data_IF_588004639434
#
_entry.id   IF_588004639434
#
_cell.length_a   1.000
_cell.length_b   1.000
_cell.length_c   1.000
_cell.angle_alpha   90.00
_cell.angle_beta   90.00
_cell.angle_gamma   90.00
#
_symmetry.space_group_name_H-M   'P 1'
#
loop_
_entity.id
_entity.type
_entity.pdbx_description
1 polymer ?
#
# COMPACT_ATOMS: atom_id res chain seq x y z
N UNK A 1 16.57 11.53 12.39
CA UNK A 1 16.88 10.97 11.22
C UNK A 1 17.99 9.81 10.61
N UNK A 2 17.40 9.06 9.76
CA UNK A 2 17.64 7.68 9.83
C UNK A 2 19.06 7.63 9.20
N UNK A 3 19.92 6.89 10.16
CA UNK A 3 21.60 6.75 9.37
C UNK A 3 21.92 5.95 9.68
N UNK A 4 23.15 5.29 9.10
CA UNK A 4 23.89 3.83 8.89
C UNK A 4 23.78 3.41 10.17
N UNK A 5 24.20 4.04 11.21
CA UNK A 5 24.75 3.54 12.43
C UNK A 5 23.60 3.22 13.01
N UNK A 6 22.12 3.72 12.90
CA UNK A 6 20.57 3.42 13.75
C UNK A 6 20.51 2.21 13.10
N UNK A 7 20.37 2.39 11.37
CA UNK A 7 20.30 1.24 10.72
C UNK A 7 21.02 -0.20 10.73
N UNK A 8 22.17 -0.32 11.14
CA UNK A 8 22.88 -1.24 11.78
C UNK A 8 22.27 -1.99 12.73
N UNK A 9 22.15 -1.05 14.14
CA UNK A 9 21.51 -1.16 15.21
C UNK A 9 20.09 -2.17 15.00
N UNK A 10 19.36 -1.42 14.00
CA UNK A 10 18.09 -2.22 14.05
C UNK A 10 18.04 -3.96 13.17
N UNK A 11 19.21 -3.71 12.42
CA UNK A 11 19.57 -5.00 11.48
C UNK A 11 19.59 -6.03 12.92
N UNK A 12 20.75 -5.51 13.61
CA UNK A 12 21.42 -6.57 14.72
C UNK A 12 20.00 -6.91 15.43
N UNK A 13 19.18 -5.94 15.94
CA UNK A 13 17.63 -6.40 16.85
C UNK A 13 16.59 -7.32 16.06
N UNK A 14 17.10 -7.35 14.39
CA UNK A 14 15.87 -8.65 14.26
C UNK A 14 15.29 -7.46 12.93
N UNK A 15 15.16 -6.72 12.77
CA UNK A 15 14.31 -5.89 11.37
C UNK A 15 14.78 -6.33 10.45
N UNK A 16 13.72 -6.69 9.53
CA UNK A 16 14.04 -7.59 8.27
C UNK A 16 13.50 -6.49 7.19
N UNK A 17 12.81 -5.50 7.58
CA UNK A 17 12.15 -4.34 6.94
C UNK A 17 11.85 -3.11 7.19
N UNK A 18 12.10 -2.07 6.20
CA UNK A 18 12.24 -0.75 6.45
C UNK A 18 10.80 -0.21 5.65
N UNK A 19 9.53 0.04 6.32
CA UNK A 19 8.67 0.91 5.83
C UNK A 19 8.93 2.54 5.85
N UNK A 20 9.28 3.14 4.39
CA UNK A 20 9.34 4.47 4.83
C UNK A 20 8.10 5.30 3.41
N UNK A 21 7.81 6.03 4.12
CA UNK A 21 7.19 7.29 3.75
C UNK A 21 7.34 8.21 2.90
N UNK A 22 7.68 8.12 1.06
CA UNK A 22 7.95 9.11 0.32
C UNK A 22 7.42 9.63 -0.73
N UNK A 23 6.95 10.81 0.05
CA UNK A 23 5.79 11.34 -1.06
C UNK A 23 6.43 12.80 -1.34
N UNK A 24 5.78 13.52 -2.73
CA UNK A 24 6.11 14.90 -3.16
C UNK A 24 5.62 16.23 -1.95
N UNK A 25 4.52 15.70 -1.31
CA UNK A 25 3.41 16.66 -0.34
C UNK A 25 4.09 16.75 0.86
N UNK A 26 5.07 15.93 1.47
CA UNK A 26 5.72 16.09 2.56
C UNK A 26 6.97 17.04 2.48
N UNK A 27 7.00 17.99 1.21
CA UNK A 27 8.24 19.63 1.36
C UNK A 27 9.08 19.17 2.27
N UNK A 28 10.01 18.12 2.06
CA UNK A 28 11.14 17.93 2.78
C UNK A 28 12.00 18.63 2.50
N UNK A 29 13.22 19.27 3.52
CA UNK A 29 14.18 19.99 3.24
C UNK A 29 15.30 19.66 1.83
N UNK A 30 15.36 20.20 1.16
CA UNK A 30 16.24 19.73 0.08
C UNK A 30 14.87 19.36 -1.64
N UNK A 31 13.84 18.42 -1.16
CA UNK A 31 13.15 17.87 -1.93
C UNK A 31 11.55 18.38 -2.05
N UNK A 32 11.60 20.17 -1.83
CA UNK A 32 10.47 20.65 -2.09
C UNK A 32 10.44 21.21 -3.81
N UNK A 33 9.06 21.27 -4.32
CA UNK A 33 9.26 21.25 -5.77
C UNK A 33 9.25 20.14 -6.36
N UNK A 34 9.30 19.02 -6.01
CA UNK A 34 9.79 18.08 -7.02
C UNK A 34 8.31 17.10 -7.25
N UNK A 35 8.73 16.65 -8.78
CA UNK A 35 7.25 15.89 -8.96
C UNK A 35 7.73 14.40 -7.93
N UNK A 36 6.11 13.54 -7.96
CA UNK A 36 6.25 12.64 -7.48
C UNK A 36 7.38 11.26 -8.31
N UNK A 37 7.97 11.63 -9.48
CA UNK A 37 8.43 10.59 -10.34
C UNK A 37 9.71 10.78 -9.75
N UNK A 38 10.39 12.34 -9.66
CA UNK A 38 11.47 12.64 -9.03
C UNK A 38 12.14 12.10 -7.91
N UNK A 39 10.65 12.05 -6.97
CA UNK A 39 10.98 11.53 -5.51
C UNK A 39 11.63 10.22 -6.27
N UNK A 40 11.86 9.22 -6.80
CA UNK A 40 12.33 7.95 -6.80
C UNK A 40 13.76 8.26 -6.48
N UNK A 41 14.46 9.58 -7.07
CA UNK A 41 15.72 9.88 -6.53
C UNK A 41 16.24 9.59 -5.12
N UNK A 42 15.42 10.13 -3.69
CA UNK A 42 15.42 10.18 -3.01
C UNK A 42 14.94 8.17 -2.28
N UNK A 43 13.95 8.18 -2.82
CA UNK A 43 13.86 6.68 -2.89
C UNK A 43 15.04 5.71 -2.83
N UNK A 44 15.68 5.71 -3.97
CA UNK A 44 16.75 4.93 -4.27
C UNK A 44 18.12 5.35 -3.22
N UNK A 45 18.07 6.71 -2.67
CA UNK A 45 18.87 7.05 -1.54
C UNK A 45 18.82 6.12 -0.76
N UNK A 46 17.31 5.81 -0.16
CA UNK A 46 17.48 5.16 1.13
C UNK A 46 17.17 3.73 0.80
N UNK A 47 16.73 3.05 -0.25
CA UNK A 47 17.44 1.92 -1.14
C UNK A 47 18.74 1.25 -0.80
N UNK A 48 19.97 2.06 -1.07
CA UNK A 48 21.16 1.87 -1.02
C UNK A 48 21.60 1.99 -0.12
N UNK A 49 20.88 3.18 1.41
CA UNK A 49 21.42 3.35 2.38
C UNK A 49 21.04 2.35 3.46
N UNK A 50 20.27 1.62 3.00
CA UNK A 50 19.63 0.52 3.90
C UNK A 50 20.11 -1.11 3.46
N UNK A 51 20.54 -1.43 1.94
CA UNK A 51 20.94 -2.20 1.34
C UNK A 51 21.85 -2.43 2.16
N UNK A 52 23.12 -1.31 1.70
CA UNK A 52 24.66 -1.02 1.99
C UNK A 52 24.64 -1.58 3.72
N UNK A 53 23.84 -1.45 4.57
CA UNK A 53 23.88 -1.45 5.77
C UNK A 53 23.78 -2.72 6.99
N UNK A 54 22.72 -3.40 6.21
CA UNK A 54 22.32 -4.65 7.14
C UNK A 54 21.82 -5.74 6.35
N UNK A 55 21.30 -5.50 4.67
CA UNK A 55 20.63 -6.68 4.22
C UNK A 55 18.78 -6.85 4.44
N UNK A 56 18.52 -5.66 5.33
CA UNK A 56 17.06 -5.33 4.99
C UNK A 56 16.27 -4.56 4.26
N UNK A 57 15.54 -5.25 3.73
CA UNK A 57 14.61 -4.85 2.69
C UNK A 57 13.73 -3.30 2.79
N UNK A 58 13.38 -2.74 1.90
CA UNK A 58 12.47 -1.56 1.95
C UNK A 58 11.27 -1.69 1.57
N UNK A 59 10.12 -0.98 2.29
CA UNK A 59 9.16 -0.94 1.39
C UNK A 59 8.74 0.58 1.52
N UNK A 60 7.88 0.83 0.64
CA UNK A 60 7.17 2.47 0.74
C UNK A 60 6.00 2.59 0.50
N UNK A 61 5.45 3.88 1.06
CA UNK A 61 4.00 4.52 1.06
C UNK A 61 4.34 5.76 0.16
N UNK A 62 3.04 5.93 -0.30
CA UNK A 62 3.16 7.16 -0.67
C UNK A 62 1.28 7.50 -1.31
N UNK A 63 1.12 8.63 -0.82
CA UNK A 63 -0.11 9.30 -1.10
C UNK A 63 -0.77 9.58 -2.64
N UNK A 64 -1.61 8.85 -3.13
CA UNK A 64 -1.66 9.71 -4.45
C UNK A 64 -2.79 10.39 -4.41
N UNK A 65 -2.60 11.33 -5.11
CA UNK A 65 -4.05 12.54 -5.77
C UNK A 65 -4.02 12.11 -6.90
N UNK A 66 -5.25 13.25 -7.25
CA UNK A 66 -5.38 13.47 -9.04
C UNK A 66 -4.08 14.19 -9.64
N UNK A 67 -3.79 15.04 -9.30
CA UNK A 67 -2.57 15.86 -9.53
C UNK A 67 -1.06 14.93 -9.85
N UNK A 68 -0.90 13.88 -9.09
CA UNK A 68 0.36 13.17 -9.53
C UNK A 68 -0.46 11.60 -10.02
N UNK A 69 -1.45 11.21 -10.06
CA UNK A 69 -2.11 9.84 -10.72
C UNK A 69 -1.34 9.41 -12.16
N UNK A 70 -0.99 10.41 -12.82
CA UNK A 70 -0.62 10.25 -13.97
C UNK A 70 1.02 9.92 -14.09
N UNK A 71 1.71 9.95 -12.57
CA UNK A 71 3.38 9.66 -12.71
C UNK A 71 3.34 8.54 -11.52
N UNK A 72 1.72 7.81 -10.94
CA UNK A 72 2.25 6.31 -10.81
C UNK A 72 3.10 5.01 -11.58
N UNK A 73 2.66 5.18 -12.67
CA UNK A 73 3.03 4.30 -13.71
C UNK A 73 4.52 4.15 -13.76
N UNK A 74 5.00 5.25 -13.44
CA UNK A 74 6.51 5.69 -13.45
C UNK A 74 7.37 5.27 -12.00
N UNK A 75 7.04 5.50 -11.14
CA UNK A 75 7.18 4.89 -9.95
C UNK A 75 7.19 3.20 -9.88
N UNK A 76 5.69 2.78 -9.69
CA UNK A 76 5.62 1.22 -10.23
C UNK A 76 7.14 0.85 -11.60
N UNK A 77 7.47 1.25 -12.47
CA UNK A 77 8.68 1.20 -13.22
C UNK A 77 9.81 1.01 -12.24
N UNK A 78 10.21 2.10 -11.57
CA UNK A 78 11.26 1.89 -10.80
C UNK A 78 11.23 1.41 -9.80
N UNK A 79 9.78 0.90 -8.86
CA UNK A 79 9.85 -0.24 -7.63
C UNK A 79 9.94 -1.24 -8.44
N UNK A 80 9.69 -2.16 -9.79
CA UNK A 80 9.55 -3.23 -10.28
C UNK A 80 11.05 -2.96 -10.81
N UNK A 81 11.77 -2.20 -10.87
CA UNK A 81 13.51 -2.47 -11.50
C UNK A 81 14.59 -2.60 -9.93
N UNK A 82 14.05 -2.64 -8.61
CA UNK A 82 14.09 -2.44 -7.65
C UNK A 82 13.72 -4.03 -7.09
N UNK A 83 13.39 -4.70 -7.63
CA UNK A 83 12.49 -6.17 -7.12
C UNK A 83 13.69 -6.55 -6.11
N UNK A 84 15.04 -7.19 -6.18
CA UNK A 84 15.58 -7.53 -5.18
C UNK A 84 15.66 -6.77 -4.00
N UNK A 85 15.79 -5.36 -3.95
CA UNK A 85 15.81 -4.40 -2.92
C UNK A 85 14.41 -3.66 -2.16
N UNK A 86 13.34 -3.77 -3.10
CA UNK A 86 12.53 -3.09 -2.47
C UNK A 86 11.30 -3.97 -2.62
N UNK A 87 10.58 -4.96 -1.60
CA UNK A 87 9.56 -5.90 -1.05
C UNK A 87 7.86 -5.20 -1.06
N UNK A 88 7.98 -4.02 -1.28
CA UNK A 88 6.85 -3.08 -1.28
C UNK A 88 6.36 -2.02 -1.48
N UNK A 89 5.89 -1.75 -2.30
CA UNK A 89 4.60 -0.54 -2.34
C UNK A 89 3.41 -0.03 -2.10
N UNK A 90 2.80 0.63 -1.39
CA UNK A 90 1.55 1.13 -1.08
C UNK A 90 1.21 3.10 -1.91
N UNK A 91 0.36 2.34 -2.57
CA UNK A 91 -0.03 3.83 -3.52
C UNK A 91 -1.54 3.95 -2.58
N UNK A 92 -1.93 5.18 -1.60
CA UNK A 92 -2.65 5.13 -1.04
C UNK A 92 -3.31 6.16 -1.23
N UNK A 93 -4.59 5.70 -1.70
CA UNK A 93 -5.06 7.11 -1.76
C UNK A 93 -5.54 7.83 -0.95
N UNK A 94 -5.36 8.98 -1.79
CA UNK A 94 -5.36 10.55 -0.75
C UNK A 94 -6.65 10.81 -0.03
N UNK A 95 -6.47 10.75 1.08
CA UNK A 95 -8.29 10.94 2.69
C UNK A 95 -8.21 12.20 2.31
N UNK A 96 -9.59 12.42 1.80
CA UNK A 96 -10.09 13.58 2.39
C UNK A 96 -11.56 13.48 3.01
N UNK A 97 -11.96 15.00 3.73
CA UNK A 97 -13.25 14.89 4.34
C UNK A 97 -14.10 16.26 3.71
N UNK A 98 -15.16 15.33 2.52
CA UNK A 98 -15.50 16.12 2.14
C UNK A 98 -16.58 17.64 3.13
N UNK A 99 -16.78 18.47 2.76
CA UNK A 99 -17.33 19.79 3.22
C UNK A 99 -18.43 19.62 4.16
N UNK A 100 -19.85 18.60 3.51
CA UNK A 100 -20.75 18.17 4.11
C UNK A 100 -21.00 17.36 5.21
N UNK A 101 -19.47 16.75 5.19
CA UNK A 101 -19.26 15.83 5.85
C UNK A 101 -18.62 16.35 7.39
N UNK A 102 -17.60 17.04 7.08
CA UNK A 102 -17.26 18.26 8.03
C UNK A 102 -17.90 19.00 9.07
N UNK A 103 -19.18 19.33 8.71
CA UNK A 103 -20.24 19.50 9.61
C UNK A 103 -20.76 18.72 10.71
N UNK A 104 -20.64 17.65 10.29
CA UNK A 104 -21.18 16.48 11.36
C UNK A 104 -20.35 15.62 11.90
N UNK A 105 -19.09 16.14 12.41
CA UNK A 105 -18.31 15.71 12.95
C UNK A 105 -18.43 16.04 14.52
N UNK A 106 -18.48 14.69 14.60
CA UNK A 106 -18.15 14.88 16.81
C UNK A 106 -17.60 14.02 17.34
N UNK A 107 -17.46 14.25 18.59
CA UNK A 107 -16.33 13.60 19.25
C UNK A 107 -17.04 13.72 21.02
N UNK A 108 -17.57 12.53 21.85
CA UNK A 108 -18.75 12.71 22.97
C UNK A 108 -19.57 13.63 22.63
N UNK A 109 -20.19 13.77 21.67
CA UNK A 109 -21.28 14.39 21.28
C UNK A 109 -21.11 16.14 21.18
N UNK A 110 -19.48 16.22 21.30
CA UNK A 110 -19.23 17.92 20.68
C UNK A 110 -18.81 17.72 19.37
N UNK A 111 -18.81 19.25 18.92
CA UNK A 111 -19.04 19.25 17.43
C UNK A 111 -17.37 19.37 17.00
N UNK A 112 -16.59 18.60 15.97
CA UNK A 112 -15.38 19.02 15.89
C UNK A 112 -15.25 19.58 14.61
N UNK A 113 -14.50 20.63 14.77
CA UNK A 113 -13.99 20.97 13.25
C UNK A 113 -12.76 20.85 12.57
N UNK A 114 -12.73 21.07 11.53
CA UNK A 114 -11.50 20.58 10.42
C UNK A 114 -9.78 20.92 11.50
N UNK A 115 -10.00 22.21 11.20
CA UNK A 115 -8.48 22.76 12.15
C UNK A 115 -8.14 21.86 13.02
N UNK A 116 -9.01 21.48 13.69
CA UNK A 116 -8.52 20.48 14.94
C UNK A 116 -7.95 19.26 14.55
N UNK A 117 -7.79 18.75 13.29
CA UNK A 117 -7.61 17.53 11.99
C UNK A 117 -6.12 17.66 11.80
N UNK A 118 -5.23 17.33 12.00
CA UNK A 118 -4.05 16.91 11.29
C UNK A 118 -4.00 16.76 9.78
N UNK A 119 -4.71 16.06 9.41
CA UNK A 119 -5.57 15.53 8.14
C UNK A 119 -6.50 16.38 7.60
N UNK A 120 -6.10 17.88 8.02
CA UNK A 120 -7.63 18.54 7.74
C UNK A 120 -7.98 19.27 5.83
N UNK A 121 -8.66 18.58 5.13
CA UNK A 121 -8.10 19.17 3.67
C UNK A 121 -8.25 20.73 3.43
N UNK A 122 -7.63 21.32 2.78
CA UNK A 122 -8.01 22.84 2.00
C UNK A 122 -9.15 22.48 1.30
N UNK A 123 -10.00 23.55 1.80
CA UNK A 123 -11.32 23.53 1.09
C UNK A 123 -11.24 23.31 -0.40
N UNK A 124 -10.33 23.82 -1.26
CA UNK A 124 -9.75 23.37 -3.09
C UNK A 124 -9.17 22.26 -3.54
N UNK A 125 -8.88 21.10 -2.62
CA UNK A 125 -8.29 19.79 -3.25
C UNK A 125 -9.58 18.90 -3.25
N UNK A 126 -9.31 18.23 -4.38
CA UNK A 126 -10.30 17.51 -5.12
C UNK A 126 -9.78 16.11 -4.18
N UNK A 127 -11.02 15.53 -3.75
CA UNK A 127 -11.00 14.13 -3.09
C UNK A 127 -11.31 12.91 -3.50
N UNK A 128 -11.66 12.93 -4.71
CA UNK A 128 -12.64 11.78 -5.44
C UNK A 128 -11.38 10.46 -5.87
N UNK A 129 -10.33 10.68 -5.29
CA UNK A 129 -9.35 9.64 -6.11
C UNK A 129 -9.81 8.33 -5.23
N UNK A 130 -10.09 7.04 -6.17
CA UNK A 130 -10.46 6.07 -5.41
C UNK A 130 -9.51 4.90 -5.57
N UNK A 131 -9.66 3.88 -5.36
CA UNK A 131 -8.50 2.48 -5.30
C UNK A 131 -8.89 2.09 -6.88
N UNK A 132 -10.13 2.48 -7.37
CA UNK A 132 -9.99 1.65 -8.95
C UNK A 132 -9.47 2.33 -9.56
N UNK A 133 -9.64 4.03 -9.10
CA UNK A 133 -8.86 5.36 -10.53
C UNK A 133 -7.31 4.54 -10.43
N UNK A 134 -6.74 4.48 -9.72
CA UNK A 134 -5.10 3.79 -9.49
C UNK A 134 -5.31 2.52 -10.16
N UNK A 135 -5.87 1.49 -9.92
CA UNK A 135 -5.65 0.38 -10.50
C UNK A 135 -6.26 0.61 -11.79
N UNK A 136 -6.73 1.34 -12.32
CA UNK A 136 -7.25 1.40 -13.87
C UNK A 136 -6.27 2.49 -14.72
N UNK A 137 -5.72 3.17 -13.96
CA UNK A 137 -4.25 3.97 -14.92
C UNK A 137 -2.97 3.20 -14.78
N UNK A 138 -2.75 2.09 -13.53
CA UNK A 138 -1.87 0.79 -13.48
C UNK A 138 -2.28 0.11 -14.89
N UNK A 139 -3.02 -0.55 -15.06
CA UNK A 139 -3.62 -1.96 -15.55
C UNK A 139 -3.43 -1.19 -17.50
N UNK A 140 -4.02 0.34 -17.27
CA UNK A 140 -3.52 1.15 -19.17
C UNK A 140 -2.18 0.93 -19.36
N UNK A 141 -1.39 1.53 -18.62
CA UNK A 141 0.11 1.64 -18.76
C UNK A 141 0.96 0.91 -18.65
N UNK A 142 0.71 -0.22 -17.72
CA UNK A 142 1.72 -1.19 -17.27
C UNK A 142 0.82 -2.96 -17.54
N UNK A 143 1.98 -3.89 -17.64
CA UNK A 143 1.91 -5.03 -17.45
C UNK A 143 1.67 -5.52 -16.61
N UNK A 144 1.15 -6.83 -16.53
CA UNK A 144 1.06 -7.95 -15.37
C UNK A 144 0.47 -7.10 -14.30
N UNK A 145 -0.47 -6.30 -14.49
CA UNK A 145 -1.05 -5.79 -13.03
C UNK A 145 -2.26 -6.36 -12.78
N UNK A 146 -2.28 -7.67 -12.55
CA UNK A 146 -3.47 -8.56 -11.80
C UNK A 146 -3.52 -8.59 -10.20
N UNK A 147 -4.58 -8.34 -10.10
CA UNK A 147 -4.85 -8.15 -8.61
C UNK A 147 -5.20 -9.87 -7.85
N UNK A 148 -4.59 -10.25 -6.92
CA UNK A 148 -4.40 -11.27 -6.48
C UNK A 148 -5.04 -11.83 -5.26
N UNK A 149 -5.32 -10.20 -4.44
CA UNK A 149 -6.31 -10.07 -3.16
C UNK A 149 -7.24 -9.16 -3.07
N UNK A 150 -8.34 -8.81 -2.40
CA UNK A 150 -8.59 -7.43 -2.07
C UNK A 150 -9.65 -7.54 -0.88
N UNK A 151 -9.99 -6.45 -0.07
CA UNK A 151 -10.87 -5.96 0.84
C UNK A 151 -11.66 -5.40 0.75
N UNK A 152 -12.89 -5.13 0.83
CA UNK A 152 -14.25 -4.76 0.59
C UNK A 152 -13.82 -3.68 1.67
N UNK A 153 -15.33 -3.16 1.42
CA UNK A 153 -15.79 -1.65 2.29
C UNK A 153 -17.03 -2.52 3.22
N UNK A 154 -16.89 -2.50 4.40
CA UNK A 154 -18.08 -2.38 5.35
C UNK A 154 -19.05 -1.91 5.26
N UNK A 155 -19.21 -1.07 4.82
CA UNK A 155 -20.94 -0.26 4.96
C UNK A 155 -21.07 -0.66 3.29
N UNK A 156 -19.98 -0.21 2.12
CA UNK A 156 -20.11 -0.20 1.13
C UNK A 156 -19.49 -1.36 0.30
N UNK A 157 -19.65 -2.83 0.49
CA UNK A 157 -19.06 -3.54 0.03
C UNK A 157 -18.68 -3.58 -1.58
N UNK A 158 -19.30 -2.94 -2.03
CA UNK A 158 -18.89 -2.75 -3.96
C UNK A 158 -17.58 -1.94 -3.74
N UNK A 159 -17.17 -1.37 -2.79
CA UNK A 159 -15.90 -0.96 -2.96
C UNK A 159 -15.04 -1.25 -2.63
N UNK A 160 -13.31 -1.25 -3.24
CA UNK A 160 -12.23 -2.00 -2.80
C UNK A 160 -11.27 -0.92 -2.38
N UNK A 161 -11.10 -1.78 -0.93
CA UNK A 161 -10.76 -0.62 0.18
C UNK A 161 -9.00 -1.23 -0.10
N UNK A 162 -8.70 -2.23 -0.41
CA UNK A 162 -7.15 -3.20 -0.38
C UNK A 162 -7.55 -4.07 -1.60
N UNK A 163 -6.25 -3.30 -2.79
CA UNK A 163 -6.20 -4.29 -3.71
C UNK A 163 -4.86 -4.57 -3.78
N UNK A 164 -4.23 -6.01 -3.79
CA UNK A 164 -2.97 -6.53 -3.17
C UNK A 164 -2.39 -7.49 -4.95
N UNK A 165 -1.39 -6.87 -5.45
CA UNK A 165 -0.74 -7.10 -6.93
C UNK A 165 0.95 -7.61 -6.58
N UNK A 166 0.63 -9.19 -6.84
CA UNK A 166 2.18 -9.61 -6.54
C UNK A 166 3.09 -10.00 -7.47
N UNK A 167 3.85 -9.15 -7.81
CA UNK A 167 4.62 -9.29 -8.99
C UNK A 167 5.71 -10.52 -9.08
N UNK A 168 6.26 -11.52 -10.18
CA UNK A 168 6.87 -12.49 -10.15
C UNK A 168 7.86 -11.97 -11.37
N UNK A 169 9.21 -11.72 -10.92
CA UNK A 169 10.22 -11.16 -11.60
C UNK A 169 11.67 -11.11 -10.82
N UNK A 170 12.45 -10.84 -12.04
CA UNK A 170 14.21 -10.78 -11.96
C UNK A 170 14.26 -9.08 -11.95
N UNK A 171 16.08 -8.70 -11.27
CA UNK A 171 16.39 -7.81 -11.86
C UNK A 171 16.34 -6.83 -13.09
N UNK A 172 16.24 -8.33 -14.20
CA UNK A 172 15.89 -7.88 -15.55
C UNK A 172 14.64 -7.39 -15.92
N UNK A 173 13.90 -8.21 -15.82
CA UNK A 173 12.69 -7.93 -16.43
C UNK A 173 10.85 -8.78 -15.03
N UNK A 174 10.10 -8.04 -15.12
CA UNK A 174 8.48 -9.00 -14.26
C UNK A 174 8.41 -10.20 -16.14
N UNK A 175 8.01 -11.06 -14.67
CA UNK A 175 7.37 -12.39 -15.86
C UNK A 175 5.93 -12.57 -15.59
N UNK A 176 5.07 -11.92 -14.73
CA UNK A 176 3.57 -12.21 -14.03
C UNK A 176 3.77 -11.48 -13.12
N UNK A 177 2.37 -12.38 -12.24
CA UNK A 177 2.00 -12.07 -11.08
C UNK A 177 1.69 -13.29 -10.05
N UNK A 178 1.09 -13.71 -9.62
CA UNK A 178 0.56 -14.41 -9.02
C UNK A 178 -1.08 -14.46 -8.77
N UNK A 179 -1.58 -15.04 -8.62
CA UNK A 179 -3.13 -15.39 -8.90
C UNK A 179 -3.90 -15.57 -7.71
N UNK A 180 -5.10 -15.21 -8.11
CA UNK A 180 -6.12 -15.58 -7.04
C UNK A 180 -6.05 -16.42 -5.88
N UNK A 181 -5.90 -17.69 -7.02
CA UNK A 181 -6.16 -19.15 -6.44
C UNK A 181 -4.60 -19.29 -5.24
N UNK A 182 -4.07 -19.09 -5.64
CA UNK A 182 -2.24 -19.08 -5.24
C UNK A 182 -2.43 -18.06 -3.77
N UNK A 183 -2.76 -17.25 -3.83
CA UNK A 183 -3.40 -16.44 -2.87
C UNK A 183 -3.82 -16.90 -1.69
N UNK A 184 -5.44 -16.90 -2.12
CA UNK A 184 -6.26 -17.85 -1.16
C UNK A 184 -5.75 -19.05 -0.50
N UNK A 185 -4.63 -19.65 -1.15
CA UNK A 185 -4.15 -21.14 -0.39
C UNK A 185 -3.35 -20.85 0.99
N UNK A 186 -2.47 -19.42 0.14
CA UNK A 186 -1.62 -19.28 0.74
C UNK A 186 -1.92 -18.46 2.02
N UNK A 187 -3.42 -17.41 1.97
CA UNK A 187 -4.04 -17.08 2.54
C UNK A 187 -4.65 -18.06 4.06
N UNK A 188 -5.36 -18.73 3.58
CA UNK A 188 -5.65 -20.11 4.38
C UNK A 188 -4.80 -20.95 5.35
N UNK A 189 -3.61 -21.47 4.21
CA UNK A 189 -2.42 -22.03 5.17
C UNK A 189 -2.14 -21.31 6.57
N UNK A 190 -1.82 -19.41 5.91
CA UNK A 190 -0.97 -18.87 6.73
C UNK A 190 -2.21 -18.68 8.15
N UNK A 191 -3.44 -18.41 7.97
CA UNK A 191 -4.47 -18.43 8.71
C UNK A 191 -3.73 -19.52 10.09
N UNK A 192 -4.15 -20.71 9.16
CA UNK A 192 -4.00 -22.04 9.89
C UNK A 192 -2.94 -21.93 10.64
N UNK A 193 -1.47 -21.67 10.52
CA UNK A 193 -0.76 -21.87 10.92
C UNK A 193 -0.65 -20.69 12.29
N UNK A 194 -0.81 -19.76 11.85
CA UNK A 194 -0.59 -18.26 12.53
C UNK A 194 -1.92 -17.35 13.45
N UNK A 195 -3.41 -18.34 13.02
CA UNK A 195 -4.45 -17.34 13.57
C UNK A 195 -4.52 -16.00 12.71
N UNK A 196 -3.89 -15.58 12.05
CA UNK A 196 -4.07 -14.23 11.02
C UNK A 196 -4.14 -14.77 9.56
N UNK A 197 -4.33 -13.07 9.06
CA UNK A 197 -4.10 -13.16 7.51
C UNK A 197 -3.28 -12.63 7.23
N UNK A 198 -2.14 -13.02 6.34
CA UNK A 198 -0.99 -11.81 5.65
C UNK A 198 -1.27 -11.57 4.36
N UNK A 199 -1.45 -9.88 3.95
CA UNK A 199 -1.70 -9.41 2.70
C UNK A 199 -0.51 -9.46 1.29
N UNK A 200 0.70 -9.80 2.45
CA UNK A 200 1.95 -10.28 1.10
C UNK A 200 2.27 -11.68 1.18
N UNK A 201 3.33 -12.37 0.27
CA UNK A 201 3.57 -13.57 -0.43
C UNK A 201 4.86 -13.33 0.27
N UNK A 202 5.54 -13.88 0.86
CA UNK A 202 6.86 -14.25 1.45
C UNK A 202 7.80 -14.85 -0.20
N UNK A 203 8.86 -13.96 0.06
CA UNK A 203 9.72 -14.18 -1.40
C UNK A 203 10.15 -16.03 -1.73
N UNK A 204 9.30 -17.04 -2.47
CA UNK A 204 9.31 -18.01 -2.60
C UNK A 204 10.68 -18.69 -3.74
N UNK A 205 11.03 -17.21 -4.10
CA UNK A 205 12.38 -17.58 -5.64
C UNK A 205 11.47 -18.57 -6.71
N UNK A 206 12.28 -19.19 -6.81
CA UNK A 206 12.05 -20.38 -8.25
C UNK A 206 10.72 -21.34 -7.84
N UNK A 207 11.06 -21.53 -6.71
CA UNK A 207 9.82 -22.58 -5.96
C UNK A 207 8.28 -21.65 -6.08
N UNK A 208 7.88 -20.35 -6.48
CA UNK A 208 6.95 -19.83 -6.78
C UNK A 208 6.38 -20.95 -8.20
N UNK A 209 7.35 -20.68 -9.42
CA UNK A 209 6.88 -21.91 -10.32
C UNK A 209 5.71 -23.20 -10.08
N UNK A 210 6.57 -23.59 -9.06
CA UNK A 210 5.42 -24.96 -8.65
C UNK A 210 3.88 -25.03 -8.71
N UNK A 211 3.69 -23.32 -8.11
CA UNK A 211 2.03 -23.21 -8.28
C UNK A 211 1.85 -22.90 -9.71
N UNK A 212 2.26 -22.84 -10.52
CA UNK A 212 1.91 -23.19 -11.95
C UNK A 212 0.53 -24.70 -12.52
N UNK A 213 0.77 -25.35 -11.96
CA UNK A 213 0.03 -26.11 -12.07
C UNK A 213 -2.04 -25.84 -11.42
N UNK A 214 -1.69 -25.22 -10.30
CA UNK A 214 -2.69 -24.69 -9.82
C UNK A 214 -3.58 -23.43 -9.93
N UNK A 215 -2.14 -22.30 -10.93
CA UNK A 215 -2.84 -20.89 -10.84
C UNK A 215 -2.31 -20.50 -12.23
N UNK A 216 -3.13 -19.93 -13.20
CA UNK A 216 -3.57 -19.74 -14.41
C UNK A 216 -2.40 -18.32 -14.45
N UNK A 217 -1.94 -17.38 -13.89
CA UNK A 217 -0.96 -16.33 -13.52
C UNK A 217 -0.04 -16.58 -13.85
N UNK A 218 0.82 -17.77 -12.72
CA UNK A 218 1.71 -18.12 -12.21
C UNK A 218 2.26 -19.00 -13.83
N UNK A 219 1.43 -19.73 -14.42
CA UNK A 219 1.09 -20.33 -15.34
C UNK A 219 1.59 -19.58 -16.73
N UNK A 220 1.46 -18.14 -16.80
CA UNK A 220 1.78 -17.40 -17.84
C UNK A 220 3.19 -16.79 -17.35
N UNK A 221 3.15 -16.81 -16.34
CA UNK A 221 4.82 -16.38 -15.48
C UNK A 221 5.56 -17.01 -15.83
N UNK A 222 5.64 -18.43 -15.54
CA UNK A 222 6.72 -19.38 -15.82
C UNK A 222 6.55 -19.47 -17.21
N UNK A 223 5.52 -19.50 -18.36
CA UNK A 223 5.46 -19.66 -19.84
C UNK A 223 6.30 -18.47 -20.27
N UNK A 224 6.56 -17.06 -19.58
CA UNK A 224 7.23 -15.98 -20.06
C UNK A 224 8.61 -16.07 -18.85
N UNK A 225 9.17 -16.23 -18.28
CA UNK A 225 10.52 -17.14 -17.80
C UNK A 225 10.99 -17.99 -18.86
N UNK A 226 10.48 -19.20 -18.77
CA UNK A 226 10.89 -20.28 -19.68
C UNK A 226 11.27 -19.33 -21.15
N UNK A 227 10.26 -18.36 -22.02
CA UNK A 227 10.81 -17.86 -23.03
C UNK A 227 12.02 -17.52 -22.89
N UNK A 228 11.86 -16.41 -21.58
CA UNK A 228 13.44 -15.41 -21.64
C UNK A 228 14.49 -16.61 -21.35
N UNK A 229 14.31 -17.72 -21.04
CA UNK A 229 15.68 -18.88 -20.36
C UNK A 229 15.89 -18.96 -22.26
N UNK A 230 15.14 -19.62 -22.88
CA UNK A 230 15.32 -19.92 -24.21
C UNK A 230 16.27 -19.28 -24.90
N UNK A 231 15.77 -17.76 -24.81
CA UNK A 231 15.84 -16.44 -25.82
C UNK A 231 17.49 -16.12 -25.19
N UNK A 232 17.54 -16.14 -23.69
CA UNK A 232 19.10 -16.33 -23.31
C UNK A 232 19.34 -17.45 -21.96
N UNK A 233 20.13 -18.28 -22.24
CA UNK A 233 20.19 -19.66 -21.40
C UNK A 233 20.90 -18.56 -19.70
N UNK A 234 21.69 -17.54 -19.91
CA UNK A 234 21.90 -17.20 -18.11
C UNK A 234 20.79 -16.76 -17.25
N UNK A 235 19.55 -16.57 -17.72
CA UNK A 235 18.32 -16.10 -17.01
C UNK A 235 17.79 -17.30 -16.53
N UNK A 236 18.55 -18.69 -16.73
CA UNK A 236 18.68 -19.85 -15.56
C UNK A 236 19.02 -19.45 -14.51
N UNK A 237 19.80 -18.92 -14.20
CA UNK A 237 20.67 -18.58 -13.37
C UNK A 237 20.05 -17.50 -12.10
N UNK A 238 19.25 -16.30 -12.76
CA UNK A 238 18.67 -15.33 -12.28
C UNK A 238 18.16 -15.67 -11.04
N UNK A 239 17.88 -14.83 -9.67
CA UNK A 239 17.14 -14.86 -8.44
C UNK A 239 15.60 -14.30 -9.22
N UNK A 240 14.57 -15.25 -8.72
CA UNK A 240 13.53 -14.55 -8.92
C UNK A 240 12.74 -14.11 -7.84
N UNK A 241 12.26 -13.44 -7.82
CA UNK A 241 11.43 -12.49 -6.51
C UNK A 241 9.92 -12.57 -6.85
N UNK A 242 9.49 -12.61 -5.34
CA UNK A 242 8.11 -11.73 -5.78
C UNK A 242 7.97 -10.31 -4.78
N UNK A 243 7.68 -9.81 -5.56
CA UNK A 243 7.42 -7.89 -4.96
C UNK A 243 5.88 -7.44 -4.79
N UNK A 244 5.40 -7.02 -3.82
CA UNK A 244 3.76 -7.20 -3.40
C UNK A 244 3.80 -5.12 -3.66
N UNK A 245 2.85 -5.23 -4.44
CA UNK A 245 2.04 -3.97 -4.91
C UNK A 245 0.97 -3.90 -4.19
N UNK A 246 0.40 -2.63 -3.39
CA UNK A 246 -0.76 -2.93 -2.70
C UNK A 246 -1.20 -1.22 -2.88
N UNK A 247 -2.74 -0.97 -3.45
CA UNK A 247 -3.44 -0.23 -3.46
C UNK A 247 -4.46 -0.51 -2.26
N UNK A 248 -4.66 1.01 -1.52
CA UNK A 248 -5.40 1.30 -0.32
C UNK A 248 -5.96 2.75 -0.89
N UNK A 249 -7.13 2.43 -0.59
CA UNK A 249 -8.31 3.47 -0.25
C UNK A 249 -8.73 3.54 1.16
N UNK A 250 -8.51 4.70 1.99
CA UNK A 250 -8.42 4.94 3.12
C UNK A 250 -10.10 4.59 3.94
N UNK A 251 -10.65 5.29 5.25
CA UNK A 251 -11.71 5.32 5.05
C UNK A 251 -12.69 6.33 4.52
N UNK A 252 -13.74 5.77 3.86
CA UNK A 252 -14.72 7.01 3.35
C UNK A 252 -16.19 7.18 4.20
N UNK A 253 -16.63 8.58 4.41
CA UNK A 253 -18.00 8.48 5.20
C UNK A 253 -19.05 8.61 4.24
N UNK A 254 -19.65 8.03 4.14
CA UNK A 254 -20.90 8.04 2.66
C UNK A 254 -22.34 7.49 3.35
N UNK A 255 -23.13 8.49 3.24
CA UNK A 255 -24.37 8.32 3.83
C UNK A 255 -24.27 8.79 5.43
N UNK A 256 -23.52 9.38 6.26
CA UNK A 256 -23.11 9.83 7.20
C UNK A 256 -22.91 8.38 7.83
N UNK A 257 -22.08 7.81 7.23
CA UNK A 257 -21.62 5.84 8.14
C UNK A 257 -20.53 5.94 7.20
N UNK A 258 -19.61 5.50 8.45
CA UNK A 258 -18.01 5.08 8.17
C UNK A 258 -18.17 3.49 7.27
N UNK A 259 -17.32 3.61 6.24
CA UNK A 259 -16.84 2.87 5.36
C UNK A 259 -15.42 2.61 5.35
N UNK A 260 -15.01 1.50 6.78
CA UNK A 260 -13.55 1.00 6.62
C UNK A 260 -13.65 -0.29 6.00
N UNK A 261 -12.25 -1.20 5.89
CA UNK A 261 -11.96 -2.05 5.41
C UNK A 261 -12.39 -3.23 6.16
N UNK A 262 -13.25 -4.16 5.25
CA UNK A 262 -13.68 -5.33 6.23
C UNK A 262 -12.39 -6.38 6.01
N UNK A 263 -12.35 -6.48 7.78
CA UNK A 263 -11.13 -7.61 8.12
C UNK A 263 -9.55 -7.25 8.15
N UNK A 264 -9.93 -5.35 8.27
CA UNK A 264 -8.22 -4.74 7.94
C UNK A 264 -7.61 -4.87 8.85
N UNK A 265 -6.34 -5.56 8.17
CA UNK A 265 -4.95 -6.17 8.61
C UNK A 265 -4.23 -5.32 8.94
N UNK A 266 -4.15 -3.82 8.56
CA UNK A 266 -3.65 -2.88 9.13
C UNK A 266 -4.27 -2.61 10.32
N UNK A 267 -3.33 -2.80 11.67
CA UNK A 267 -4.41 -2.17 12.56
C UNK A 267 -2.76 -2.09 13.58
N UNK A 268 -2.84 -0.85 14.49
CA UNK A 268 -2.31 -0.32 15.21
C UNK A 268 -2.05 -0.52 16.59
N UNK A 269 -1.70 -0.87 18.12
CA UNK A 269 -1.75 -0.66 19.21
C UNK A 269 -2.05 0.85 19.72
N UNK A 270 -3.12 0.60 20.40
CA UNK A 270 -3.41 2.10 21.40
C UNK A 270 -4.18 1.62 22.96
N UNK A 271 -3.23 2.05 23.44
CA UNK A 271 -3.65 1.53 25.21
C UNK A 271 -4.39 0.98 25.48
N UNK A 272 -3.84 -0.59 24.97
CA UNK A 272 -4.26 -2.04 24.98
C UNK A 272 -5.44 -2.28 24.24
N UNK A 273 -5.93 -1.45 23.05
CA UNK A 273 -6.57 -2.07 22.07
C UNK A 273 -5.94 -1.97 20.60
N UNK A 274 -6.70 -3.19 19.45
CA UNK A 274 -5.61 -2.92 18.22
C UNK A 274 -7.02 -2.22 17.50
N UNK A 275 -6.33 -0.78 17.19
CA UNK A 275 -7.36 -0.11 16.23
C UNK A 275 -7.32 0.37 14.88
N UNK A 276 -7.56 0.72 13.88
CA UNK A 276 -7.79 0.16 12.56
C UNK A 276 -6.14 1.90 11.83
N UNK A 277 -5.28 1.48 11.53
CA UNK A 277 -4.28 2.56 11.55
C UNK A 277 -4.68 4.08 11.20
N UNK A 278 -5.65 3.64 9.92
CA UNK A 278 -6.05 4.89 9.36
C UNK A 278 -6.79 5.99 10.73
N UNK A 279 -7.31 5.55 11.29
CA UNK A 279 -7.95 6.04 12.61
C UNK A 279 -7.07 6.58 13.75
N UNK A 280 -5.97 6.23 13.39
CA UNK A 280 -4.77 5.92 15.06
C UNK A 280 -4.84 7.66 15.15
N UNK A 281 -4.70 8.75 14.55
CA UNK A 281 -5.26 10.10 14.41
C UNK A 281 -6.06 10.79 15.78
N UNK A 282 -7.13 10.09 15.37
CA UNK A 282 -8.05 10.44 16.09
C UNK A 282 -8.12 9.97 17.89
N UNK A 283 -7.53 8.87 17.54
CA UNK A 283 -7.04 8.42 18.93
C UNK A 283 -6.30 8.90 20.04
N UNK A 284 -5.07 9.95 19.21
CA UNK A 284 -3.70 9.94 19.46
C UNK A 284 -4.60 11.79 19.86
N UNK A 285 -5.08 12.75 19.07
CA UNK A 285 -5.58 13.99 19.02
C UNK A 285 -6.65 13.85 20.65
N UNK A 286 -7.67 12.90 19.77
CA UNK A 286 -9.16 13.03 20.90
C UNK A 286 -9.61 12.13 21.99
N UNK A 287 -8.36 10.88 21.94
CA UNK A 287 -8.79 9.77 23.12
C UNK A 287 -9.48 8.83 22.62
N UNK A 288 -10.74 9.02 21.31
CA UNK A 288 -11.23 7.99 20.75
C UNK A 288 -11.75 8.11 19.44
N UNK A 289 -12.63 7.45 18.41
CA UNK A 289 -13.11 7.94 17.17
C UNK A 289 -13.84 8.97 17.33
N UNK A 290 -14.03 9.32 16.46
CA UNK A 290 -15.05 10.25 15.19
C UNK A 290 -15.64 9.99 15.29
N UNK A 291 -17.40 10.12 15.45
CA UNK A 291 -18.49 9.80 15.10
C UNK A 291 -18.99 11.25 14.02
N UNK A 292 -19.64 10.56 13.03
CA UNK A 292 -20.16 10.73 12.04
C UNK A 292 -21.56 10.75 12.01
N UNK A 293 -22.31 11.75 12.81
CA UNK A 293 -24.09 11.46 12.40
C UNK A 293 -24.84 12.16 11.75
N UNK A 294 -25.56 11.95 10.94
CA UNK A 294 -26.46 12.68 10.25
C UNK A 294 -27.55 13.41 11.45
N UNK A 295 -27.69 12.37 12.83
CA UNK A 295 -28.92 13.00 13.64
C UNK A 295 -28.52 14.41 14.40
N UNK A 296 -27.33 14.73 13.88
CA UNK A 296 -26.93 16.24 14.54
C UNK A 296 -27.29 17.43 13.81
N UNK A 297 -27.91 16.97 12.24
CA UNK A 297 -28.45 18.39 11.56
C UNK A 297 -29.34 18.46 11.30
N UNK A 298 -30.48 17.45 12.29
CA UNK A 298 -32.04 17.85 12.19
C UNK A 298 -32.81 18.43 13.32
N UNK A 299 -31.98 18.73 14.15
CA UNK A 299 -32.38 20.03 15.24
C UNK A 299 -31.27 20.61 15.65
N UNK A 300 -31.18 22.24 15.30
CA UNK A 300 -30.90 23.46 15.80
C UNK A 300 -32.20 23.47 16.82
N UNK A 301 -32.25 23.26 18.22
CA UNK A 301 -33.40 23.85 18.83
C UNK A 301 -33.13 25.05 19.25
#
# INVERSE_FOLDING_TARGET
>A
MLTPDFIAKLSEAGLFQFFLHVDSGQNRPGWTNKTEAEMNNLRQYYVDMVHDTGKIKCGFNMTIRHSNLNEVPDIVRWYRANIDRVSHLSCIAFRGIPKDVANVMCFNGQKITLDSLPDAIKPDEEIDISSTDILEKLSSDLDYVYPSAYLKGTTRPETFKLITINNIGSRKQIYGAIGEKTMKMYQDLYYKLHNKYDATVPGFGKMVFFMAFFDKEIRKAFRNYSRAVIKNPSRLFEKIFVQSLVIQQPFEVIDGELNLCDGCINLMPYKGEMINSCRLDEYRLLGGPINYSQETIRHPS
#
